data_IF_340318928720
#
_entry.id   IF_340318928720
#
_cell.length_a   1.000
_cell.length_b   1.000
_cell.length_c   1.000
_cell.angle_alpha   90.00
_cell.angle_beta   90.00
_cell.angle_gamma   90.00
#
_symmetry.space_group_name_H-M   'P 1'
#
loop_
_entity.id
_entity.type
_entity.pdbx_description
1 polymer ?
#
# COMPACT_ATOMS: atom_id res chain seq x y z
N UNK A 1 18.15 4.83 3.22
CA UNK A 1 16.90 5.06 3.62
C UNK A 1 15.53 4.96 3.32
N UNK A 2 14.67 4.74 4.35
CA UNK A 2 12.98 4.66 3.49
C UNK A 2 12.34 6.02 3.25
N UNK A 3 11.98 5.95 2.16
CA UNK A 3 11.30 7.69 1.49
C UNK A 3 10.22 7.48 2.85
N UNK A 4 9.97 8.89 3.05
CA UNK A 4 8.60 8.96 4.07
C UNK A 4 7.24 9.75 3.28
N UNK A 5 6.71 9.13 3.08
CA UNK A 5 5.50 9.92 2.09
C UNK A 5 4.53 10.74 2.95
N UNK A 6 4.24 11.93 2.31
CA UNK A 6 3.24 13.05 2.98
C UNK A 6 1.90 12.79 2.54
N UNK A 7 1.61 11.72 1.42
CA UNK A 7 0.16 11.44 1.20
C UNK A 7 -0.20 10.30 2.12
N UNK A 8 -1.11 10.67 2.43
CA UNK A 8 -2.36 9.79 3.41
C UNK A 8 -1.99 7.79 2.91
N UNK A 9 -1.72 6.72 4.14
CA UNK A 9 -2.15 5.88 3.45
C UNK A 9 -3.07 5.31 2.63
N UNK A 10 -4.36 6.02 2.95
CA UNK A 10 -5.73 5.63 3.10
C UNK A 10 -6.08 6.15 1.36
N UNK A 11 -5.29 7.30 1.15
CA UNK A 11 -5.74 8.04 -0.25
C UNK A 11 -4.88 6.70 -1.26
N UNK A 12 -3.48 6.94 -0.58
CA UNK A 12 -2.67 5.55 -1.62
C UNK A 12 -3.21 4.40 -1.84
N UNK A 13 -3.59 3.60 -0.93
CA UNK A 13 -4.42 2.51 -1.20
C UNK A 13 -5.61 2.60 -1.97
N UNK A 14 -6.80 3.40 -1.51
CA UNK A 14 -7.77 4.07 -2.46
C UNK A 14 -7.87 3.61 -3.83
N UNK A 15 -6.30 4.73 -4.38
CA UNK A 15 -5.71 4.95 -5.74
C UNK A 15 -5.46 3.91 -6.19
N UNK A 16 -4.49 3.06 -5.61
CA UNK A 16 -4.03 1.45 -6.25
C UNK A 16 -5.45 0.94 -6.24
N UNK A 17 -6.35 0.83 -5.26
CA UNK A 17 -7.70 0.03 -5.56
C UNK A 17 -8.36 0.39 -7.64
N UNK A 18 -8.80 1.90 -6.99
CA UNK A 18 -9.40 2.59 -8.43
C UNK A 18 -8.60 1.91 -9.65
N UNK A 19 -7.18 2.06 -9.75
CA UNK A 19 -6.35 1.65 -10.67
C UNK A 19 -6.43 0.39 -11.05
N UNK A 20 -6.46 -0.12 -10.63
CA UNK A 20 -6.41 -1.79 -11.03
C UNK A 20 -7.90 -1.95 -11.34
N UNK A 21 -9.12 -1.28 -10.37
CA UNK A 21 -10.57 -1.76 -11.48
C UNK A 21 -10.42 -1.36 -12.57
N UNK A 22 -9.79 -0.26 -12.98
CA UNK A 22 -9.78 0.83 -14.43
C UNK A 22 -9.27 -0.20 -15.31
N UNK A 23 -8.02 -0.92 -14.79
CA UNK A 23 -7.24 -1.66 -15.52
C UNK A 23 -7.75 -3.00 -16.63
N UNK A 24 -8.79 -3.63 -15.12
CA UNK A 24 -9.37 -4.95 -15.27
C UNK A 24 -10.44 -4.62 -16.19
N UNK A 25 -10.80 -3.22 -16.48
CA UNK A 25 -12.32 -3.14 -17.52
C UNK A 25 -11.69 -2.37 -18.97
N UNK A 26 -10.06 -2.40 -18.77
CA UNK A 26 -9.32 -1.94 -19.71
C UNK A 26 -9.34 -0.07 -20.26
N UNK A 27 -9.99 0.37 -19.37
CA UNK A 27 -9.92 1.81 -19.01
C UNK A 27 -8.31 2.47 -18.77
N UNK A 28 -7.89 1.88 -18.13
CA UNK A 28 -6.54 2.22 -17.40
C UNK A 28 -5.49 2.02 -17.84
N UNK A 29 -5.66 2.29 -19.64
CA UNK A 29 -4.40 1.76 -20.46
C UNK A 29 -3.84 2.71 -21.13
N UNK A 30 -4.25 3.74 -21.19
CA UNK A 30 -3.76 4.69 -21.69
C UNK A 30 -3.68 5.60 -20.93
N UNK A 31 -3.17 7.45 -21.13
CA UNK A 31 -2.46 8.15 -20.89
C UNK A 31 -3.60 8.84 -19.99
N UNK A 32 -4.77 8.39 -20.12
CA UNK A 32 -5.54 9.30 -19.33
C UNK A 32 -6.11 8.26 -17.83
N UNK A 33 -5.72 7.22 -17.56
CA UNK A 33 -5.77 6.41 -16.73
C UNK A 33 -5.45 7.59 -15.24
N UNK A 34 -4.36 8.27 -15.39
CA UNK A 34 -4.29 9.07 -13.80
C UNK A 34 -5.57 9.65 -13.66
N UNK A 35 -5.96 10.37 -14.53
CA UNK A 35 -7.43 11.09 -15.00
C UNK A 35 -8.24 10.64 -14.42
N UNK A 36 -9.01 9.01 -14.30
CA UNK A 36 -9.60 8.52 -14.36
C UNK A 36 -9.68 8.19 -12.79
N UNK A 37 -8.21 7.79 -12.36
CA UNK A 37 -8.11 7.51 -11.04
C UNK A 37 -8.49 8.54 -9.77
N UNK A 38 -7.91 10.02 -10.66
CA UNK A 38 -8.31 11.02 -9.77
C UNK A 38 -9.74 11.19 -9.33
N UNK A 39 -10.84 10.88 -10.40
CA UNK A 39 -11.96 10.97 -10.12
C UNK A 39 -12.91 10.24 -9.52
N UNK A 40 -12.11 8.86 -9.18
CA UNK A 40 -12.92 7.95 -8.35
C UNK A 40 -12.44 6.93 -7.31
N UNK A 41 -11.02 7.70 -6.98
CA UNK A 41 -10.06 7.01 -6.03
C UNK A 41 -11.14 6.98 -4.74
N UNK A 42 -12.02 8.09 -4.56
CA UNK A 42 -12.57 8.68 -3.35
C UNK A 42 -14.05 7.68 -3.08
N UNK A 43 -14.47 6.95 -3.65
CA UNK A 43 -14.94 5.53 -3.81
C UNK A 43 -14.67 4.61 -2.99
N UNK A 44 -13.25 4.38 -3.21
CA UNK A 44 -12.77 3.49 -2.35
C UNK A 44 -12.34 3.91 -0.81
N UNK A 45 -12.20 4.70 -0.56
CA UNK A 45 -12.01 4.67 0.43
C UNK A 45 -12.16 3.84 1.73
N UNK A 46 -13.51 3.53 1.50
CA UNK A 46 -14.11 2.33 2.44
C UNK A 46 -13.16 1.39 2.29
N UNK A 47 -12.35 1.01 1.57
CA UNK A 47 -11.56 -0.55 1.17
C UNK A 47 -10.49 -0.26 1.42
N UNK A 48 -9.79 0.70 1.27
CA UNK A 48 -8.15 1.41 1.83
C UNK A 48 -8.59 1.24 3.02
N UNK A 49 -9.62 1.69 4.21
CA UNK A 49 -9.52 1.82 5.56
C UNK A 49 -9.45 0.45 5.81
N UNK A 50 -10.50 -0.55 5.50
CA UNK A 50 -10.47 -2.41 5.74
C UNK A 50 -9.12 -3.07 5.81
N UNK A 51 -8.62 -2.41 4.56
CA UNK A 51 -7.20 -3.03 4.93
C UNK A 51 -5.84 -2.88 5.44
N UNK A 52 -6.11 -1.05 5.40
CA UNK A 52 -5.44 -0.80 6.60
C UNK A 52 -6.13 -1.58 8.12
N UNK A 53 -6.89 -1.84 8.69
CA UNK A 53 -6.98 -2.44 9.63
C UNK A 53 -6.59 -3.95 10.21
N UNK A 54 -6.89 -4.40 8.65
CA UNK A 54 -6.42 -6.20 8.79
C UNK A 54 -4.70 -6.19 8.82
N UNK A 55 -3.63 -4.68 8.35
CA UNK A 55 -2.05 -4.93 9.38
C UNK A 55 -2.09 -4.36 10.90
N UNK A 56 -3.08 -4.16 11.56
CA UNK A 56 -2.94 -3.76 13.04
C UNK A 56 -2.44 -4.42 13.71
N UNK A 57 -2.86 -6.08 12.89
CA UNK A 57 -1.67 -7.17 13.94
C UNK A 57 -0.99 -7.35 13.26
N UNK A 58 0.43 -7.53 13.64
CA UNK A 58 1.24 -8.41 12.78
C UNK A 58 1.80 -9.17 13.10
N UNK A 59 1.78 -10.67 12.02
CA UNK A 59 2.55 -11.98 12.40
C UNK A 59 3.97 -11.53 12.79
N UNK A 60 4.22 -13.00 13.27
CA UNK A 60 5.84 -13.01 13.97
C UNK A 60 7.09 -12.94 12.88
N UNK A 61 6.30 -12.98 11.87
CA UNK A 61 7.56 -12.95 10.54
C UNK A 61 7.97 -11.38 10.58
N UNK A 62 6.82 -10.47 10.84
CA UNK A 62 6.66 -8.96 10.50
C UNK A 62 7.16 -8.31 11.78
N UNK A 63 7.46 -9.37 13.06
CA UNK A 63 7.56 -8.62 14.26
C UNK A 63 9.28 -8.64 14.19
N UNK A 64 9.58 -9.91 13.55
CA UNK A 64 11.14 -10.45 13.51
C UNK A 64 11.69 -9.13 12.42
N UNK A 65 11.18 -9.12 11.43
CA UNK A 65 11.76 -8.18 10.33
C UNK A 65 12.15 -6.82 10.80
N UNK A 66 10.78 -6.38 12.06
CA UNK A 66 10.61 -4.68 12.37
C UNK A 66 12.21 -4.94 13.35
N UNK A 67 12.25 -5.70 14.17
CA UNK A 67 13.43 -6.35 15.19
C UNK A 67 14.62 -5.70 14.05
N UNK A 68 14.88 -6.58 13.52
CA UNK A 68 15.94 -6.39 12.70
C UNK A 68 16.22 -5.03 11.91
N UNK A 69 15.67 -5.25 11.83
CA UNK A 69 15.39 -3.24 11.15
C UNK A 69 15.95 -1.65 11.94
N UNK A 70 16.07 -2.43 13.05
CA UNK A 70 17.15 -1.22 13.88
C UNK A 70 15.78 -0.74 14.74
N UNK A 71 15.94 0.84 14.99
CA UNK A 71 15.68 2.02 15.66
C UNK A 71 14.79 3.06 15.30
N UNK A 72 15.19 3.25 14.08
CA UNK A 72 14.17 4.28 13.05
C UNK A 72 12.82 3.70 13.03
N UNK A 73 11.56 4.56 13.13
CA UNK A 73 10.33 3.85 12.82
C UNK A 73 10.28 3.79 11.36
N UNK A 74 10.97 4.96 10.97
CA UNK A 74 10.09 4.48 8.90
C UNK A 74 11.16 3.16 8.18
N UNK A 75 12.50 2.84 9.08
CA UNK A 75 12.69 1.92 8.53
C UNK A 75 12.10 0.37 8.87
N UNK A 76 11.41 0.59 10.51
CA UNK A 76 10.84 -0.31 10.79
C UNK A 76 9.75 -1.14 10.20
N UNK A 77 9.08 -0.01 9.83
CA UNK A 77 7.76 0.15 9.69
C UNK A 77 7.66 -0.21 7.63
N UNK A 78 8.93 -0.24 7.12
CA UNK A 78 9.22 -0.62 5.56
C UNK A 78 9.35 -1.54 5.52
N UNK A 79 10.49 -2.59 7.04
CA UNK A 79 10.99 -3.60 6.80
C UNK A 79 9.15 -4.47 7.06
N UNK A 80 8.65 -3.93 8.00
CA UNK A 80 7.79 -4.77 8.45
C UNK A 80 5.90 -5.26 7.20
N UNK A 81 5.97 -4.14 6.38
CA UNK A 81 5.30 -4.45 5.59
C UNK A 81 6.00 -4.94 4.29
N UNK A 82 7.23 -5.02 3.94
CA UNK A 82 7.91 -5.83 3.05
C UNK A 82 7.69 -7.68 3.15
N UNK A 83 7.68 -7.82 5.14
CA UNK A 83 7.96 -9.26 5.13
C UNK A 83 6.16 -9.48 4.87
N UNK A 84 4.91 -8.29 5.22
CA UNK A 84 3.78 -8.71 4.97
C UNK A 84 3.51 -9.10 3.50
N UNK A 85 4.18 -8.80 2.85
CA UNK A 85 4.15 -8.94 1.69
C UNK A 85 5.05 -9.97 1.01
N UNK A 86 5.69 -10.96 1.51
CA UNK A 86 6.02 -12.09 1.36
C UNK A 86 7.23 -12.08 0.44
N UNK A 87 6.68 -12.79 -0.07
CA UNK A 87 7.96 -13.85 -1.50
C UNK A 87 7.93 -12.57 -2.80
N UNK A 88 6.83 -12.08 -2.92
CA UNK A 88 7.05 -11.11 -3.89
C UNK A 88 7.95 -9.83 -3.81
N UNK A 89 8.94 -9.78 -2.27
CA UNK A 89 9.55 -8.80 -2.57
C UNK A 89 10.80 -8.87 -2.66
N UNK A 90 11.17 -10.36 -2.71
CA UNK A 90 12.48 -11.25 -2.88
C UNK A 90 12.85 -11.13 -4.52
N UNK A 91 12.28 -10.90 -5.04
CA UNK A 91 12.51 -11.02 -6.67
C UNK A 91 13.17 -9.84 -7.24
#
# INVERSE_FOLDING_TARGET
>A
MTDISVTSPVERIARVIAAEALSINGEGRDASAGGEVDAVWEQEISRAISVLRTLREPTPEMVEAGRAAGSDPAEIWNAMVRAAIGMEETV
#
